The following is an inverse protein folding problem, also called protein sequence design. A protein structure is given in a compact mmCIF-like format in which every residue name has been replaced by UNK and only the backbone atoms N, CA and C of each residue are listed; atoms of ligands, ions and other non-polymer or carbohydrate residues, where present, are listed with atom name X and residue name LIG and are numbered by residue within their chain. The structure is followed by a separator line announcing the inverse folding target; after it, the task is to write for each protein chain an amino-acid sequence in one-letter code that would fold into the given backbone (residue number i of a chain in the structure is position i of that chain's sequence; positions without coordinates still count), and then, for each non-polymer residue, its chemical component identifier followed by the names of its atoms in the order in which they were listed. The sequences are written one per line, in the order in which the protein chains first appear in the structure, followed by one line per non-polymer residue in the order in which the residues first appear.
data_IF_051395632082
#
_entry.id   IF_051395632082
#
_cell.length_a   1.000
_cell.length_b   1.000
_cell.length_c   1.000
_cell.angle_alpha   90.00
_cell.angle_beta   90.00
_cell.angle_gamma   90.00
#
_symmetry.space_group_name_H-M   'P 1'
#
loop_
_entity.id
_entity.type
_entity.pdbx_description
1 polymer ?
#
# COMPACT_ATOMS: atom_id res chain seq x y z
N UNK A 1 16.86 -5.02 -3.25
CA UNK A 1 15.57 -3.82 -3.15
C UNK A 1 14.66 -4.74 -3.64
N UNK A 2 13.11 -4.40 -2.80
CA UNK A 2 12.11 -4.38 -3.06
C UNK A 2 11.64 -3.30 -3.94
N UNK A 3 10.87 -3.01 -4.74
CA UNK A 3 10.34 -1.82 -5.31
C UNK A 3 9.10 -1.63 -4.39
N UNK A 4 8.82 -0.30 -4.98
CA UNK A 4 7.41 -0.01 -4.12
C UNK A 4 6.31 -0.24 -4.79
N UNK A 5 6.38 -0.66 -6.03
CA UNK A 5 5.41 -1.60 -6.93
C UNK A 5 5.20 -2.98 -5.73
N UNK A 6 6.02 -3.66 -5.85
CA UNK A 6 6.36 -5.10 -5.35
C UNK A 6 5.80 -4.70 -3.62
N UNK A 7 5.48 -4.46 -3.31
CA UNK A 7 5.14 -3.67 -2.08
C UNK A 7 3.69 -3.75 -1.98
N UNK A 8 3.39 -2.42 -2.84
CA UNK A 8 1.82 -2.19 -3.03
C UNK A 8 1.23 -3.58 -3.52
N UNK A 9 1.70 -4.77 -4.22
CA UNK A 9 0.91 -5.72 -4.63
C UNK A 9 0.79 -6.74 -3.65
N UNK A 10 1.99 -6.44 -2.63
CA UNK A 10 1.67 -7.53 -1.64
C UNK A 10 0.45 -7.03 -0.95
N UNK A 11 0.25 -5.53 -0.51
CA UNK A 11 -0.44 -5.60 0.29
C UNK A 11 -1.98 -5.48 -0.50
N UNK A 12 -2.27 -5.31 -1.40
CA UNK A 12 -3.38 -5.55 -2.48
C UNK A 12 -3.92 -6.69 -1.82
N UNK A 13 -2.49 -8.15 -2.04
CA UNK A 13 -3.23 -9.33 -2.11
C UNK A 13 -3.13 -9.89 -0.44
N UNK A 14 -2.86 -9.02 -0.01
CA UNK A 14 -2.86 -9.16 1.70
C UNK A 14 -4.33 -8.77 2.13
N UNK A 15 -4.74 -7.82 1.55
CA UNK A 15 -6.03 -6.91 2.20
C UNK A 15 -6.98 -8.31 1.35
N UNK A 16 -7.17 -8.39 0.33
CA UNK A 16 -8.06 -9.84 -0.28
C UNK A 16 -8.18 -11.25 0.45
N UNK A 17 -6.77 -11.40 0.72
CA UNK A 17 -6.49 -12.71 1.67
C UNK A 17 -7.53 -12.45 2.80
N UNK A 18 -7.39 -11.66 3.52
CA UNK A 18 -8.07 -10.38 5.22
C UNK A 18 -8.94 -11.03 4.94
N UNK A 19 -9.48 -10.29 3.82
CA UNK A 19 -11.14 -10.27 3.41
C UNK A 19 -12.06 -11.57 3.64
N UNK A 20 -11.30 -12.33 2.24
CA UNK A 20 -11.95 -13.68 2.25
C UNK A 20 -11.53 -14.59 3.70
N UNK A 21 -10.63 -14.50 4.16
CA UNK A 21 -10.66 -15.70 5.58
C UNK A 21 -11.61 -14.64 6.25
N UNK A 22 -11.94 -13.46 6.36
CA UNK A 22 -13.06 -12.86 7.53
C UNK A 22 -14.43 -13.42 6.76
N UNK A 23 -14.71 -13.58 5.91
CA UNK A 23 -16.00 -13.65 5.18
C UNK A 23 -16.30 -15.50 5.05
N UNK A 24 -15.30 -16.14 5.17
CA UNK A 24 -15.83 -17.68 5.07
C UNK A 24 -15.77 -18.34 6.98
N UNK A 25 -14.97 -17.15 7.51
CA UNK A 25 -15.66 -17.49 8.86
C UNK A 25 -16.56 -17.71 9.26
N UNK A 26 -17.75 -16.56 8.64
CA UNK A 26 -19.04 -15.93 8.88
C UNK A 26 -19.62 -17.38 8.29
N UNK A 27 -19.40 -18.62 7.25
CA UNK A 27 -20.00 -19.29 6.62
C UNK A 27 -19.92 -20.90 7.85
N UNK A 28 -21.25 -21.47 7.77
CA UNK A 28 -20.86 -22.47 8.67
C UNK A 28 -19.94 -23.67 8.09
N UNK A 29 -19.42 -24.18 9.53
CA UNK A 29 -18.42 -24.63 9.46
C UNK A 29 -19.06 -26.40 9.30
N UNK A 30 -18.50 -27.56 8.49
CA UNK A 30 -17.11 -27.26 7.85
C UNK A 30 -17.68 -26.76 6.55
N UNK A 31 -16.66 -25.88 5.50
CA UNK A 31 -16.67 -25.42 4.24
C UNK A 31 -16.79 -26.53 3.28
N UNK A 32 -17.63 -26.38 2.14
CA UNK A 32 -17.41 -27.11 0.76
C UNK A 32 -16.96 -26.12 0.15
N UNK A 33 -16.41 -26.76 -0.95
CA UNK A 33 -16.01 -26.32 -2.11
C UNK A 33 -16.39 -24.96 -2.64
N UNK A 34 -18.28 -25.34 -2.67
CA UNK A 34 -18.98 -24.30 -3.65
C UNK A 34 -19.09 -23.11 -2.75
N UNK A 35 -19.01 -23.12 -1.43
CA UNK A 35 -19.22 -21.98 -0.19
C UNK A 35 -18.11 -21.11 -0.54
N UNK A 36 -17.12 -21.96 -1.00
CA UNK A 36 -15.46 -21.19 -0.64
C UNK A 36 -15.83 -20.35 -2.17
N UNK A 37 -16.26 -21.06 -3.46
CA UNK A 37 -16.44 -20.31 -4.37
C UNK A 37 -17.21 -19.30 -4.26
N UNK A 38 -18.38 -19.74 -4.00
CA UNK A 38 -19.40 -18.54 -4.11
C UNK A 38 -19.21 -17.29 -2.97
N UNK A 39 -18.51 -17.25 -2.16
CA UNK A 39 -17.55 -16.56 -1.10
C UNK A 39 -16.38 -15.48 -1.78
N UNK A 40 -15.96 -16.24 -2.43
CA UNK A 40 -14.52 -16.05 -3.19
C UNK A 40 -15.06 -15.02 -4.73
N UNK A 41 -15.96 -15.42 -4.84
CA UNK A 41 -16.51 -15.36 -6.27
C UNK A 41 -16.78 -13.33 -6.41
N UNK A 42 -17.58 -13.65 -5.26
CA UNK A 42 -18.07 -12.22 -5.08
C UNK A 42 -17.55 -10.82 -4.87
N UNK A 43 -17.29 -10.29 -5.46
CA UNK A 43 -15.90 -9.39 -5.48
C UNK A 43 -16.46 -8.15 -4.95
N UNK A 44 -17.45 -8.14 -5.06
CA UNK A 44 -18.30 -6.64 -4.47
C UNK A 44 -18.34 -6.89 -2.55
N UNK A 45 -18.78 -7.80 -2.24
CA UNK A 45 -18.77 -7.94 -0.55
C UNK A 45 -17.32 -7.84 0.10
N UNK A 46 -16.74 -8.75 -0.83
CA UNK A 46 -15.18 -8.82 -0.85
C UNK A 46 -14.22 -6.82 -0.71
N UNK A 47 -14.86 -5.93 -1.29
CA UNK A 47 -14.43 -4.84 -1.52
C UNK A 47 -14.69 -4.03 -0.55
N UNK A 48 -16.28 -4.32 -0.39
CA UNK A 48 -17.27 -3.78 0.72
C UNK A 48 -16.19 -4.57 2.25
N UNK A 49 -15.79 -5.55 2.40
CA UNK A 49 -15.15 -5.73 3.84
C UNK A 49 -14.17 -4.88 3.78
N UNK A 50 -12.96 -5.16 2.89
CA UNK A 50 -11.83 -3.91 2.78
C UNK A 50 -12.34 -2.76 3.39
N UNK A 51 -13.54 -2.28 2.72
CA UNK A 51 -13.66 -0.50 3.15
C UNK A 51 -13.91 -0.65 4.67
N UNK A 52 -14.64 -1.71 5.02
CA UNK A 52 -15.34 -1.21 6.27
C UNK A 52 -14.08 -1.32 7.50
N UNK A 53 -13.19 -2.25 6.95
CA UNK A 53 -12.29 -1.78 7.98
C UNK A 53 -10.63 -0.74 8.12
N UNK A 54 -11.34 0.18 7.05
CA UNK A 54 -10.86 1.20 6.91
C UNK A 54 -9.51 1.45 6.60
N UNK A 55 -8.42 1.28 7.79
CA UNK A 55 -6.88 1.57 8.08
C UNK A 55 -6.13 0.28 7.97
N UNK A 56 -4.84 -0.05 7.42
CA UNK A 56 -4.16 -1.36 7.63
C UNK A 56 -2.68 -0.10 7.19
N UNK A 57 -2.04 -1.91 8.22
CA UNK A 57 -0.33 -1.34 7.96
C UNK A 57 0.20 -2.00 6.81
N UNK A 58 0.71 -1.11 5.84
CA UNK A 58 1.64 -1.70 4.62
C UNK A 58 2.71 -2.43 5.25
N UNK A 59 3.03 -3.33 4.10
CA UNK A 59 4.63 -4.10 4.13
C UNK A 59 5.99 -3.03 4.32
N UNK A 60 5.60 -1.95 4.02
CA UNK A 60 6.41 -0.83 4.00
C UNK A 60 6.63 0.01 5.32
N UNK A 61 5.59 -0.62 6.28
CA UNK A 61 5.61 -0.23 7.73
C UNK A 61 4.52 1.43 7.23
N UNK A 62 4.36 1.53 6.25
CA UNK A 62 3.43 3.08 6.41
C UNK A 62 1.48 2.53 6.75
N UNK A 63 1.24 3.29 7.63
CA UNK A 63 -0.13 3.35 7.92
C UNK A 63 -1.28 3.79 6.59
N UNK A 64 -1.67 3.48 5.91
CA UNK A 64 -3.05 3.53 4.85
C UNK A 64 -4.27 3.38 5.29
N UNK A 65 -5.00 4.32 5.18
CA UNK A 65 -6.50 4.81 4.92
C UNK A 65 -7.07 4.59 3.60
N UNK A 66 -8.46 3.45 3.82
CA UNK A 66 -8.92 3.44 2.38
C UNK A 66 -10.18 4.43 2.31
N UNK A 67 -10.76 4.77 2.17
CA UNK A 67 -11.66 5.85 1.87
C UNK A 67 -12.99 4.92 1.07
N UNK A 68 -14.68 5.79 1.12
CA UNK A 68 -15.55 4.79 0.83
C UNK A 68 -15.62 4.51 -0.85
N UNK A 69 -14.56 4.86 -1.13
CA UNK A 69 -14.80 4.74 -2.84
C UNK A 69 -13.40 3.58 -2.77
N UNK A 70 -12.98 3.18 -2.06
CA UNK A 70 -12.22 2.01 -2.30
C UNK A 70 -11.12 2.77 -2.38
N UNK A 71 -10.90 4.04 -2.43
CA UNK A 71 -9.34 4.45 -3.03
C UNK A 71 -8.36 4.58 -1.81
N UNK A 72 -7.23 4.16 -1.80
CA UNK A 72 -6.16 4.61 -0.95
C UNK A 72 -5.86 6.32 -0.24
N UNK A 73 -5.93 7.06 0.58
CA UNK A 73 -5.62 7.88 0.99
C UNK A 73 -4.67 8.39 0.79
N UNK A 74 -3.62 9.29 -0.10
CA UNK A 74 -2.17 9.20 -0.42
C UNK A 74 -1.81 10.44 0.50
N UNK A 75 -0.22 9.71 0.84
CA UNK A 75 0.50 11.25 1.48
C UNK A 75 1.72 10.85 0.46
N UNK A 76 2.11 12.18 -0.08
CA UNK A 76 2.82 12.26 -1.28
C UNK A 76 4.12 12.94 -0.49
N UNK A 77 5.32 12.82 -1.18
CA UNK A 77 6.57 13.49 -0.95
C UNK A 77 6.52 14.46 -2.05
N UNK A 78 6.91 15.98 -1.59
CA UNK A 78 7.51 16.62 -3.31
C UNK A 78 8.83 16.70 -2.67
N UNK A 79 9.45 16.24 -4.34
CA UNK A 79 11.11 16.29 -4.30
C UNK A 79 11.33 17.42 -4.95
N UNK A 80 12.38 17.76 -4.85
CA UNK A 80 13.08 18.83 -5.87
C UNK A 80 14.18 18.46 -6.40
N UNK A 81 14.51 18.82 -7.86
CA UNK A 81 16.17 18.59 -8.34
C UNK A 81 16.87 19.27 -7.91
N UNK A 82 18.03 19.56 -7.53
CA UNK A 82 18.76 20.22 -6.58
C UNK A 82 20.09 19.78 -6.74
N UNK A 83 21.42 20.62 -7.19
CA UNK A 83 22.60 20.48 -7.53
C UNK A 83 23.39 19.60 -5.97
N UNK A 84 24.06 18.76 -5.90
CA UNK A 84 24.36 17.63 -5.05
C UNK A 84 25.61 17.49 -5.35
N UNK A 85 27.14 17.59 -4.59
CA UNK A 85 28.04 17.14 -5.01
C UNK A 85 28.32 15.66 -4.13
N UNK A 86 28.33 14.77 -4.84
CA UNK A 86 28.17 13.37 -4.37
C UNK A 86 28.74 12.79 -5.76
N UNK A 87 29.47 12.22 -5.35
CA UNK A 87 30.38 10.60 -6.04
C UNK A 87 30.42 9.83 -5.46
N UNK A 88 30.58 8.85 -5.95
CA UNK A 88 30.74 7.38 -5.34
C UNK A 88 31.71 6.40 -6.92
N UNK A 89 32.43 5.58 -6.37
CA UNK A 89 33.17 4.37 -7.13
C UNK A 89 32.19 2.92 -7.09
N UNK A 90 32.26 3.03 -8.38
CA UNK A 90 31.59 1.40 -8.96
C UNK A 90 32.70 1.28 -9.97
N UNK A 91 33.09 -0.11 -9.85
CA UNK A 91 33.64 -0.97 -10.70
C UNK A 91 35.24 -0.51 -11.16
N UNK A 92 35.85 0.63 -10.07
CA UNK A 92 36.78 1.06 -10.44
C UNK A 92 36.89 2.38 -11.66
N UNK A 93 35.12 2.97 -11.53
CA UNK A 93 35.07 3.96 -12.08
C UNK A 93 34.21 4.99 -11.05
N UNK A 94 34.66 6.85 -11.04
CA UNK A 94 33.97 7.63 -10.08
C UNK A 94 33.38 8.12 -11.22
N UNK A 95 32.15 7.75 -10.32
CA UNK A 95 30.58 8.28 -11.16
C UNK A 95 30.48 9.43 -10.28
N UNK A 96 30.04 10.71 -11.39
CA UNK A 96 29.94 12.11 -10.71
C UNK A 96 27.94 12.47 -10.37
N UNK A 97 27.73 12.36 -9.80
CA UNK A 97 25.85 12.76 -9.75
C UNK A 97 26.04 14.42 -8.80
N UNK A 98 26.28 15.40 -10.29
CA UNK A 98 26.20 17.15 -9.85
C UNK A 98 24.68 17.37 -9.29
N UNK A 99 23.79 16.69 -9.39
CA UNK A 99 22.16 16.60 -9.21
C UNK A 99 21.66 15.59 -8.29
N UNK A 100 20.59 15.34 -7.39
CA UNK A 100 19.97 15.07 -6.79
C UNK A 100 18.55 15.13 -6.64
N UNK A 101 17.19 13.92 -6.36
CA UNK A 101 16.22 14.49 -5.95
C UNK A 101 16.09 14.75 -4.72
N UNK A 102 15.85 15.72 -4.02
CA UNK A 102 15.59 15.99 -2.80
C UNK A 102 14.52 15.97 -2.07
N UNK A 103 14.00 15.30 -0.94
CA UNK A 103 12.55 16.01 -0.53
C UNK A 103 12.43 17.04 0.02
N UNK A 104 11.57 18.04 -0.38
CA UNK A 104 11.06 19.14 0.12
C UNK A 104 9.73 19.78 0.84
N UNK A 105 8.82 19.06 0.49
CA UNK A 105 7.54 18.97 1.47
C UNK A 105 7.04 17.42 1.55
N UNK A 106 6.18 17.23 2.50
CA UNK A 106 5.00 16.35 1.83
C UNK A 106 3.37 16.96 2.24
N UNK A 107 2.92 16.53 1.01
CA UNK A 107 0.84 16.54 1.20
C UNK A 107 0.14 15.46 2.06
N UNK A 108 -0.30 15.41 3.11
CA UNK A 108 -0.62 14.47 3.69
C UNK A 108 -2.14 14.90 3.42
N UNK A 109 -2.91 13.86 2.94
CA UNK A 109 -4.37 13.98 2.77
C UNK A 109 -5.57 13.68 4.02
N UNK A 110 -5.76 13.96 4.59
CA UNK A 110 -6.96 13.93 5.96
C UNK A 110 -7.19 14.96 6.59
N UNK A 111 -8.40 15.01 7.29
CA UNK A 111 -8.30 16.35 8.57
C UNK A 111 -6.89 16.38 9.19
N UNK A 112 -6.62 17.76 9.21
CA UNK A 112 -5.55 17.90 10.15
C UNK A 112 -5.60 17.54 11.62
N UNK A 113 -4.84 16.34 11.97
CA UNK A 113 -4.72 15.55 13.52
C UNK A 113 -3.80 16.85 13.86
N UNK A 114 -3.91 17.89 13.56
CA UNK A 114 -3.31 19.05 14.99
C UNK A 114 -3.65 18.44 16.15
N UNK A 115 -2.65 18.61 17.00
CA UNK A 115 -2.96 18.00 18.43
C UNK A 115 -2.80 19.37 19.16
#
# INVERSE_FOLDING_TARGET
YVSIYAAYLYDSVKLYAWALDKLLRQEPSPLTDEQIYEVASNGTKIIETIIQNRTYKSITGSTIKIDQSGDSEGNFSVVAWKPAKHSYINNNRTIICNYHMIPVAYFQQGPDDIP
#
